data_IF_785129793301
#
_entry.id   IF_785129793301
#
_cell.length_a   1.000
_cell.length_b   1.000
_cell.length_c   1.000
_cell.angle_alpha   90.00
_cell.angle_beta   90.00
_cell.angle_gamma   90.00
#
_symmetry.space_group_name_H-M   'P 1'
#
loop_
_entity.id
_entity.type
_entity.pdbx_description
1 polymer ?
#
# COMPACT_ATOMS: atom_id res chain seq x y z
N UNK A 1 -17.03 -23.15 5.27
CA UNK A 1 -15.71 -22.28 5.41
C UNK A 1 -16.04 -21.06 5.66
N UNK A 2 -15.84 -20.66 6.89
CA UNK A 2 -16.28 -19.78 7.38
C UNK A 2 -15.38 -18.07 6.93
N UNK A 3 -15.80 -17.20 5.94
CA UNK A 3 -15.25 -15.74 5.36
C UNK A 3 -15.19 -14.88 5.74
N UNK A 4 -16.25 -14.97 7.30
CA UNK A 4 -15.64 -13.98 8.05
C UNK A 4 -14.62 -12.82 8.82
N UNK A 5 -14.44 -11.98 8.45
CA UNK A 5 -13.43 -11.35 9.49
C UNK A 5 -13.68 -10.97 10.56
N UNK A 6 -12.76 -11.07 11.46
CA UNK A 6 -12.89 -10.94 13.04
C UNK A 6 -12.86 -9.25 12.85
N UNK A 7 -13.32 -8.55 14.53
CA UNK A 7 -13.10 -7.02 14.81
C UNK A 7 -11.62 -6.63 14.39
N UNK A 8 -10.76 -7.33 14.99
CA UNK A 8 -9.77 -6.85 15.13
C UNK A 8 -9.04 -6.79 13.32
N UNK A 9 -9.21 -8.17 12.61
CA UNK A 9 -9.08 -8.14 11.03
C UNK A 9 -10.16 -6.81 10.19
N UNK A 10 -10.77 -6.51 10.73
CA UNK A 10 -11.85 -5.22 10.00
C UNK A 10 -10.66 -3.85 10.59
N UNK A 11 -10.55 -4.06 12.05
CA UNK A 11 -9.88 -2.57 12.50
C UNK A 11 -8.55 -2.16 11.70
N UNK A 12 -8.00 -3.17 11.41
CA UNK A 12 -6.82 -3.48 10.99
C UNK A 12 -6.56 -3.21 9.16
N UNK A 13 -7.67 -3.51 8.77
CA UNK A 13 -7.73 -2.93 7.08
C UNK A 13 -8.41 -1.34 7.36
N UNK A 14 -9.42 -0.97 8.01
CA UNK A 14 -10.02 0.27 7.98
C UNK A 14 -8.54 0.84 8.56
N UNK A 15 -7.41 1.09 9.38
CA UNK A 15 -6.26 1.80 9.18
C UNK A 15 -5.48 1.58 8.23
N UNK A 16 -5.38 0.59 7.76
CA UNK A 16 -4.43 0.63 6.50
C UNK A 16 -5.09 1.37 5.44
N UNK A 17 -6.08 0.85 4.92
CA UNK A 17 -7.17 2.26 4.39
C UNK A 17 -7.26 3.69 4.06
N UNK A 18 -7.10 4.00 5.39
CA UNK A 18 -7.26 5.28 5.77
C UNK A 18 -5.66 5.89 5.75
N UNK A 19 -4.58 5.30 5.83
CA UNK A 19 -3.23 5.39 5.51
C UNK A 19 -3.27 5.42 4.25
N UNK A 20 -3.60 4.48 3.06
CA UNK A 20 -3.09 4.73 1.78
C UNK A 20 -4.28 5.79 1.25
N UNK A 21 -5.42 5.88 1.61
CA UNK A 21 -6.12 7.32 0.78
C UNK A 21 -5.62 8.48 0.99
N UNK A 22 -4.76 8.20 2.19
CA UNK A 22 -3.96 10.24 2.22
C UNK A 22 -2.31 10.06 1.55
N UNK A 23 -2.07 8.58 1.56
CA UNK A 23 -0.62 8.67 1.02
C UNK A 23 -0.22 8.27 0.13
N UNK A 24 -1.03 7.10 -1.00
CA UNK A 24 -1.31 6.66 -2.43
C UNK A 24 -1.10 7.85 -3.30
N UNK A 25 -0.11 7.39 -4.19
CA UNK A 25 0.25 8.86 -5.71
C UNK A 25 -1.12 8.97 -6.29
N UNK A 26 -1.02 10.34 -6.22
CA UNK A 26 -2.82 10.51 -7.10
C UNK A 26 -2.79 10.42 -8.35
N UNK A 27 -1.02 10.72 -9.15
CA UNK A 27 -1.02 10.25 -10.21
C UNK A 27 -0.34 8.89 -10.55
N UNK A 28 -1.09 7.86 -11.13
CA UNK A 28 0.18 7.25 -11.52
C UNK A 28 1.37 6.90 -12.40
N UNK A 29 1.86 6.23 -11.47
CA UNK A 29 3.44 6.08 -11.55
C UNK A 29 3.79 5.68 -13.31
N UNK A 30 5.00 6.27 -13.43
CA UNK A 30 5.50 5.87 -14.98
C UNK A 30 5.85 4.41 -15.04
N UNK A 31 6.00 3.82 -16.35
CA UNK A 31 5.86 2.20 -16.42
C UNK A 31 7.55 2.34 -15.71
N UNK A 32 7.29 0.75 -15.33
CA UNK A 32 8.36 0.60 -14.47
C UNK A 32 9.92 0.03 -15.68
N UNK A 33 9.50 0.10 -16.41
CA UNK A 33 10.79 0.02 -17.84
C UNK A 33 11.40 0.44 -17.98
N UNK A 34 11.01 2.10 -17.54
CA UNK A 34 11.61 3.05 -17.79
C UNK A 34 12.48 3.53 -15.98
N UNK A 35 13.52 4.02 -16.61
CA UNK A 35 14.66 4.54 -15.55
C UNK A 35 13.58 5.54 -14.39
N UNK A 36 13.02 6.20 -14.86
CA UNK A 36 12.25 7.34 -13.91
C UNK A 36 11.31 6.32 -13.46
N UNK A 37 10.41 5.37 -14.01
CA UNK A 37 9.35 4.75 -13.32
C UNK A 37 10.17 3.93 -12.45
N UNK A 38 11.07 3.04 -12.27
CA UNK A 38 11.83 2.39 -11.64
C UNK A 38 11.82 3.03 -10.05
N UNK A 39 12.22 4.18 -10.45
CA UNK A 39 13.00 5.09 -9.06
C UNK A 39 11.45 5.43 -8.21
N UNK A 40 10.46 5.92 -9.02
CA UNK A 40 9.38 6.75 -8.75
C UNK A 40 8.89 4.93 -7.56
N UNK A 41 8.31 3.88 -8.51
CA UNK A 41 8.19 2.92 -7.54
C UNK A 41 9.03 2.05 -6.57
N UNK A 42 10.32 2.85 -6.43
CA UNK A 42 11.00 2.14 -5.53
C UNK A 42 11.30 3.37 -3.91
N UNK A 43 11.18 4.12 -4.45
CA UNK A 43 10.44 5.68 -3.79
C UNK A 43 9.15 5.64 -3.40
N UNK A 44 7.69 5.03 -3.58
CA UNK A 44 6.67 4.60 -3.12
C UNK A 44 6.83 3.56 -2.17
N UNK A 45 7.50 2.12 -2.55
CA UNK A 45 7.55 1.12 -1.62
C UNK A 45 8.55 1.48 -0.55
N UNK A 46 9.23 2.29 -0.32
CA UNK A 46 10.33 2.88 0.80
C UNK A 46 9.18 3.21 1.39
N UNK A 47 7.83 4.31 1.06
CA UNK A 47 7.28 4.96 2.06
C UNK A 47 6.31 3.67 2.74
N UNK A 48 5.62 2.72 1.61
CA UNK A 48 5.23 1.33 2.32
C UNK A 48 5.95 0.75 3.79
N UNK A 49 7.15 0.58 3.36
CA UNK A 49 8.28 0.36 4.43
C UNK A 49 8.58 0.86 5.30
N UNK A 50 8.63 2.06 5.50
CA UNK A 50 8.61 2.83 6.60
C UNK A 50 6.94 3.12 7.15
N UNK A 51 6.31 2.94 6.53
CA UNK A 51 4.63 3.01 7.49
C UNK A 51 4.69 1.19 7.93
N UNK A 52 5.26 0.32 7.64
CA UNK A 52 5.14 -1.03 8.13
C UNK A 52 3.94 -1.87 7.16
N UNK A 53 3.60 -1.10 5.75
CA UNK A 53 2.77 -1.81 5.39
C UNK A 53 3.32 -2.36 3.57
N UNK A 54 4.27 -2.28 3.88
CA UNK A 54 5.15 -3.12 2.68
C UNK A 54 4.56 -4.41 1.89
N UNK A 55 3.96 -5.47 2.95
CA UNK A 55 4.12 -6.78 3.07
C UNK A 55 2.17 -6.74 3.37
N UNK A 56 1.96 -5.86 2.93
CA UNK A 56 0.37 -6.63 3.41
C UNK A 56 -0.92 -6.84 2.29
N UNK A 57 -0.65 -8.36 2.73
CA UNK A 57 -1.55 -9.48 1.92
C UNK A 57 -3.00 -9.47 2.12
N UNK A 58 -4.28 -9.70 1.15
CA UNK A 58 -5.30 -9.57 1.40
C UNK A 58 -6.00 -10.54 1.09
#
# INVERSE_FOLDING_TARGET
>A
MDLTYTPAQKAFRAQVRAWLKDNVPKQRLKSYDTREGFEQHREWEAKLAEAGYSAVMW
#
